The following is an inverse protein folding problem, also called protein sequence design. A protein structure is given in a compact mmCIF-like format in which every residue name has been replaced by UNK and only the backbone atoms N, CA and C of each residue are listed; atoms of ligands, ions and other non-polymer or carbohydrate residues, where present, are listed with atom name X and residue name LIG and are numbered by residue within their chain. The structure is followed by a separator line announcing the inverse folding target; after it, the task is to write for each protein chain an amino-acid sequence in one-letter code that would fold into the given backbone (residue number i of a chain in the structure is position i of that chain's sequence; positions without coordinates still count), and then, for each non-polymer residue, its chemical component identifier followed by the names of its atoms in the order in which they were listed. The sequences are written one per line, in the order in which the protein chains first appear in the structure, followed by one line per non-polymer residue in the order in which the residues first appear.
data_IF_240598116095
#
_entry.id   IF_240598116095
#
_cell.length_a   1.000
_cell.length_b   1.000
_cell.length_c   1.000
_cell.angle_alpha   90.00
_cell.angle_beta   90.00
_cell.angle_gamma   90.00
#
_symmetry.space_group_name_H-M   'P 1'
#
loop_
_entity.id
_entity.type
_entity.pdbx_description
1 polymer ?
#
# COMPACT_ATOMS: atom_id res chain seq x y z
N UNK A 1 -22.00 -17.38 -4.89
CA UNK A 1 -21.28 -17.00 -3.69
C UNK A 1 -20.16 -15.85 -4.18
N UNK A 2 -20.52 -14.42 -3.71
CA UNK A 2 -19.90 -13.18 -4.18
C UNK A 2 -18.09 -13.32 -3.47
N UNK A 3 -17.75 -13.40 -4.15
CA UNK A 3 -16.32 -13.24 -4.62
C UNK A 3 -15.70 -12.35 -3.69
N UNK A 4 -15.26 -12.35 -2.36
CA UNK A 4 -14.89 -11.57 -1.19
C UNK A 4 -13.45 -11.17 -1.38
N UNK A 5 -12.46 -12.42 -1.73
CA UNK A 5 -11.21 -11.79 -2.19
C UNK A 5 -10.97 -10.50 -2.61
N UNK A 6 -11.51 -9.98 -3.53
CA UNK A 6 -11.26 -8.81 -4.13
C UNK A 6 -12.00 -7.33 -3.48
N UNK A 7 -13.11 -8.07 -2.68
CA UNK A 7 -13.80 -6.73 -2.34
C UNK A 7 -13.28 -6.21 -0.73
N UNK A 8 -12.13 -6.90 -0.23
CA UNK A 8 -11.37 -6.80 1.07
C UNK A 8 -10.35 -6.03 1.09
N UNK A 9 -9.45 -5.00 1.80
CA UNK A 9 -8.68 -4.54 1.72
C UNK A 9 -8.16 -4.76 3.41
N UNK A 10 -7.08 -5.49 3.72
CA UNK A 10 -6.39 -5.98 4.76
C UNK A 10 -5.01 -5.30 4.81
N UNK A 11 -4.95 -4.00 6.13
CA UNK A 11 -4.53 -3.51 6.67
C UNK A 11 -3.65 -3.82 7.10
N UNK A 12 -2.25 -3.73 6.88
CA UNK A 12 -0.88 -4.05 7.52
C UNK A 12 -0.41 -2.80 8.59
N UNK A 13 -0.84 -2.80 9.42
CA UNK A 13 -0.85 -2.34 10.30
C UNK A 13 0.53 -2.67 11.29
N UNK A 14 1.61 -3.16 11.14
CA UNK A 14 2.69 -3.51 11.69
C UNK A 14 3.51 -2.56 11.13
N UNK A 15 4.94 -2.59 12.64
CA UNK A 15 6.16 -1.64 12.03
C UNK A 15 7.50 -2.68 11.65
N UNK A 16 6.86 -4.21 11.61
CA UNK A 16 8.64 -4.95 11.40
C UNK A 16 8.19 -5.49 10.26
N UNK A 17 8.26 -6.30 9.42
CA UNK A 17 8.32 -6.97 8.14
C UNK A 17 8.22 -8.53 8.44
N UNK A 18 9.21 -9.03 9.31
CA UNK A 18 8.32 -10.32 9.88
C UNK A 18 6.38 -10.59 10.36
N UNK A 19 6.04 -9.63 10.82
CA UNK A 19 4.79 -9.20 11.05
C UNK A 19 3.86 -9.33 9.95
N UNK A 20 4.44 -8.34 9.00
CA UNK A 20 3.91 -8.41 7.78
C UNK A 20 4.05 -9.54 6.88
N UNK A 21 5.11 -10.39 6.72
CA UNK A 21 5.33 -11.49 6.17
C UNK A 21 4.22 -13.00 6.64
N UNK A 22 4.04 -12.79 8.00
CA UNK A 22 3.26 -13.62 8.82
C UNK A 22 2.04 -13.69 8.07
N UNK A 23 1.57 -12.34 7.89
CA UNK A 23 0.04 -12.02 7.65
C UNK A 23 -0.07 -12.16 5.74
N UNK A 24 1.02 -12.20 5.27
CA UNK A 24 0.99 -11.74 3.83
C UNK A 24 0.98 -13.83 3.23
N UNK A 25 1.69 -14.69 4.09
CA UNK A 25 1.86 -15.66 3.83
C UNK A 25 0.82 -16.40 4.07
N UNK A 26 0.05 -16.13 5.01
CA UNK A 26 -1.52 -17.26 6.18
C UNK A 26 -2.53 -16.94 5.07
N UNK A 27 -2.59 -15.47 4.00
CA UNK A 27 -3.35 -14.89 3.24
C UNK A 27 -3.09 -14.93 1.94
N UNK A 28 -2.17 -16.12 1.38
CA UNK A 28 -1.52 -16.31 0.10
C UNK A 28 -2.61 -16.95 -0.65
N UNK A 29 -3.34 -16.48 -1.85
CA UNK A 29 -4.82 -17.16 -2.48
C UNK A 29 -5.59 -16.63 -2.21
N UNK A 30 -6.07 -16.04 -0.81
CA UNK A 30 -7.38 -15.54 -0.08
C UNK A 30 -7.78 -13.79 -0.21
N UNK A 31 -6.62 -13.44 -0.14
CA UNK A 31 -6.57 -11.96 -0.16
C UNK A 31 -5.89 -11.07 -1.83
N UNK A 32 -6.59 -10.34 -1.77
CA UNK A 32 -5.95 -9.72 -3.03
C UNK A 32 -5.86 -8.40 -2.88
N UNK A 33 -6.13 -7.71 -1.87
CA UNK A 33 -5.50 -6.16 -1.78
C UNK A 33 -4.64 -5.85 -0.21
N UNK A 34 -3.97 -5.18 0.27
CA UNK A 34 -3.09 -4.96 1.55
C UNK A 34 -2.87 -3.12 1.69
N UNK A 35 -3.02 -2.83 2.40
CA UNK A 35 -3.07 -1.07 2.51
C UNK A 35 -1.93 -1.23 3.53
N UNK A 36 -0.79 -0.28 2.86
CA UNK A 36 0.40 -0.44 3.73
C UNK A 36 0.55 1.42 3.79
N UNK A 37 0.00 1.38 4.86
CA UNK A 37 0.48 2.47 5.95
C UNK A 37 1.86 3.70 6.20
N UNK A 38 1.59 4.68 6.76
CA UNK A 38 2.48 5.13 7.22
C UNK A 38 3.62 4.35 8.41
N UNK A 39 3.34 3.82 8.68
CA UNK A 39 4.36 3.41 10.20
C UNK A 39 4.97 2.05 9.32
N UNK A 40 3.98 1.23 8.32
CA UNK A 40 4.73 -0.05 7.71
C UNK A 40 5.45 1.00 6.64
N UNK A 41 5.42 1.75 5.96
CA UNK A 41 5.94 1.97 4.87
C UNK A 41 7.39 2.57 5.82
N UNK A 42 7.31 3.69 6.39
CA UNK A 42 8.67 4.08 7.53
C UNK A 42 9.59 3.18 7.77
N UNK A 43 9.08 2.52 8.87
CA UNK A 43 9.36 1.08 9.14
C UNK A 43 10.29 -0.05 8.24
N UNK A 44 9.38 -0.31 7.12
CA UNK A 44 9.83 -1.38 5.99
C UNK A 44 10.29 -0.72 4.85
N UNK A 45 9.59 0.34 4.83
CA UNK A 45 10.04 0.79 3.64
C UNK A 45 9.46 -0.04 2.08
N UNK A 46 10.36 -0.53 1.03
CA UNK A 46 10.10 -0.75 -0.03
C UNK A 46 10.34 -2.67 0.32
N UNK A 47 10.82 -2.61 1.18
CA UNK A 47 10.55 -4.28 1.30
C UNK A 47 9.26 -4.92 1.95
N UNK A 48 8.64 -4.35 2.41
CA UNK A 48 6.95 -4.55 2.48
C UNK A 48 6.57 -4.94 1.60
N UNK A 49 6.23 -3.87 0.55
CA UNK A 49 5.70 -3.66 -0.81
C UNK A 49 6.66 -5.04 -1.87
N UNK A 50 7.61 -5.15 -1.99
CA UNK A 50 8.25 -6.33 -2.70
C UNK A 50 7.77 -7.45 -1.73
N UNK A 51 7.65 -7.70 -0.23
CA UNK A 51 7.19 -8.76 0.03
C UNK A 51 5.40 -9.46 -0.73
N UNK A 52 4.70 -8.21 -0.58
CA UNK A 52 3.54 -8.54 -0.90
C UNK A 52 3.36 -8.81 -2.40
N UNK A 53 3.99 -8.31 -3.28
CA UNK A 53 4.43 -8.54 -4.91
C UNK A 53 4.87 -9.87 -4.73
N UNK A 54 5.89 -10.11 -3.89
CA UNK A 54 6.57 -11.69 -4.50
C UNK A 54 5.13 -12.74 -4.27
N UNK A 55 4.01 -12.21 -2.82
CA UNK A 55 3.09 -13.50 -2.92
C UNK A 55 1.93 -13.40 -3.82
N UNK A 56 1.98 -11.90 -4.89
CA UNK A 56 0.91 -11.84 -5.61
C UNK A 56 -0.63 -11.05 -5.39
N UNK A 57 0.49 -10.12 -4.20
CA UNK A 57 -0.67 -9.29 -3.43
C UNK A 57 -0.81 -7.73 -4.22
N UNK A 58 -1.97 -6.96 -4.38
CA UNK A 58 -2.04 -6.01 -4.68
C UNK A 58 -2.27 -4.61 -3.84
N UNK A 59 -1.27 -3.82 -3.62
CA UNK A 59 -1.06 -2.70 -2.69
C UNK A 59 -2.24 -1.47 -3.09
N UNK A 60 -2.28 -0.97 -1.33
CA UNK A 60 -3.15 0.46 -1.37
C UNK A 60 -2.10 0.62 -0.63
N UNK A 61 -0.84 1.70 -1.39
CA UNK A 61 -0.23 2.56 -0.60
C UNK A 61 -0.88 3.51 0.40
N UNK A 62 -1.20 3.77 1.00
CA UNK A 62 -2.15 4.72 1.97
C UNK A 62 -0.85 5.27 3.23
N UNK A 63 -0.02 6.53 2.00
CA UNK A 63 0.50 7.59 2.82
C UNK A 63 -0.26 8.83 2.90
N UNK A 64 -1.52 9.02 2.48
CA UNK A 64 -2.25 10.20 2.53
C UNK A 64 -1.09 11.33 2.04
N UNK A 65 -1.25 11.11 0.58
CA UNK A 65 0.31 12.45 0.46
C UNK A 65 -0.81 14.09 0.36
N UNK A 66 -0.21 14.58 0.97
CA UNK A 66 -0.43 16.59 0.77
C UNK A 66 0.25 17.40 1.46
N UNK A 67 0.92 17.93 -0.09
CA UNK A 67 1.82 19.04 -0.18
C UNK A 67 0.95 20.04 -1.49
N UNK A 68 1.53 20.79 -1.63
CA UNK A 68 1.49 21.95 -3.01
C UNK A 68 1.24 20.65 -3.97
N UNK A 69 0.69 21.12 -5.04
CA UNK A 69 0.23 19.74 -6.33
C UNK A 69 1.51 19.31 -6.68
N UNK A 70 2.32 20.09 -7.28
CA UNK A 70 3.86 19.77 -7.82
C UNK A 70 4.64 19.00 -7.13
N UNK A 71 4.56 19.11 -5.35
CA UNK A 71 4.72 17.92 -4.81
C UNK A 71 4.87 17.04 -4.73
N UNK A 72 3.09 16.85 -4.30
CA UNK A 72 1.98 15.83 -4.31
C UNK A 72 2.52 15.04 -6.03
N UNK A 73 2.17 15.68 -7.42
CA UNK A 73 2.46 14.72 -8.28
C UNK A 73 3.91 14.53 -8.46
N UNK A 74 5.20 14.79 -7.88
CA UNK A 74 6.05 13.87 -7.94
C UNK A 74 6.70 13.02 -7.17
N UNK A 75 5.30 13.29 -6.09
CA UNK A 75 5.68 12.22 -4.79
C UNK A 75 5.09 10.64 -5.33
N UNK A 76 3.82 11.23 -6.04
CA UNK A 76 2.81 10.15 -6.43
C UNK A 76 3.44 9.28 -7.52
N UNK A 77 3.77 10.26 -8.55
CA UNK A 77 4.97 9.62 -10.02
C UNK A 77 6.22 8.71 -9.50
N UNK A 78 6.84 8.95 -8.08
CA UNK A 78 8.05 8.45 -7.67
C UNK A 78 7.12 7.01 -6.83
N UNK A 79 6.25 7.11 -5.88
CA UNK A 79 5.42 5.68 -5.58
C UNK A 79 5.09 5.08 -6.98
N UNK A 80 4.06 5.50 -8.27
CA UNK A 80 4.08 4.64 -9.22
C UNK A 80 4.60 3.91 -9.41
N UNK A 81 6.38 4.30 -9.16
CA UNK A 81 7.54 2.99 -9.68
C UNK A 81 7.54 2.05 -9.02
N UNK A 82 7.27 2.32 -8.13
CA UNK A 82 7.40 1.21 -6.88
C UNK A 82 6.09 -0.24 -7.40
N UNK A 83 5.33 0.42 -7.90
CA UNK A 83 4.07 -0.92 -8.37
C UNK A 83 3.17 -1.15 -7.65
N UNK A 84 2.99 0.12 -6.96
CA UNK A 84 1.62 -0.08 -6.19
C UNK A 84 0.29 -0.09 -7.10
N UNK A 85 -0.83 -0.57 -6.78
CA UNK A 85 -1.93 -0.54 -7.44
C UNK A 85 -2.88 0.74 -7.54
N UNK A 86 -3.06 0.87 -6.09
CA UNK A 86 -3.57 2.07 -5.22
C UNK A 86 -2.93 3.13 -4.96
N UNK A 87 -3.30 4.37 -4.76
CA UNK A 87 -2.90 5.48 -3.55
C UNK A 87 -4.15 6.75 -3.02
N UNK A 88 -3.83 6.95 -1.90
CA UNK A 88 -4.94 8.35 -1.91
C UNK A 88 -3.80 9.57 -1.82
N UNK A 89 -4.70 10.84 -1.74
CA UNK A 89 -4.47 12.55 -2.00
C UNK A 89 -5.16 13.27 -1.16
N UNK A 90 -4.73 13.99 0.05
CA UNK A 90 -6.01 14.94 0.22
C UNK A 90 -6.49 16.18 -0.65
N UNK A 91 -7.50 15.96 -0.91
CA UNK A 91 -8.02 16.81 -1.60
C UNK A 91 -7.80 17.94 -1.21
N UNK A 92 -7.54 18.68 0.13
CA UNK A 92 -7.23 20.13 0.85
C UNK A 92 -6.24 20.36 0.23
N UNK A 93 -5.05 19.78 -0.57
CA UNK A 93 -4.18 20.40 -1.15
C UNK A 93 -4.05 21.22 -2.40
N UNK A 94 -5.32 21.14 -2.94
CA UNK A 94 -5.51 21.47 -4.58
C UNK A 94 -5.39 21.03 -5.89
N UNK A 95 -5.86 21.78 -6.67
CA UNK A 95 -5.84 20.98 -7.94
C UNK A 95 -4.37 21.86 -8.98
N UNK A 96 -3.93 23.02 -8.23
CA UNK A 96 -2.93 23.62 -9.33
C UNK A 96 -1.45 24.07 -8.41
#
# INVERSE_FOLDING_TARGET
MKNFKERVIIALDYSDLSSIRRLVERLKGEACFYKIGSEAFTSCGINGIDLIKDCGGKIFLDLKFHDIPNTVYRAVKSAGKLGVDIINVHASGGVN
#
